data_IF_649070837174
#
_entry.id   IF_649070837174
#
_cell.length_a   1.000
_cell.length_b   1.000
_cell.length_c   1.000
_cell.angle_alpha   90.00
_cell.angle_beta   90.00
_cell.angle_gamma   90.00
#
_symmetry.space_group_name_H-M   'P 1'
#
loop_
_entity.id
_entity.type
_entity.pdbx_description
1 polymer ?
#
# COMPACT_ATOMS: atom_id res chain seq x y z
N UNK A 1 -25.06 -10.90 -3.21
CA UNK A 1 -25.79 -10.83 -2.59
C UNK A 1 -24.86 -9.56 -1.28
N UNK A 2 -25.93 -8.47 -0.96
CA UNK A 2 -25.33 -7.71 0.08
C UNK A 2 -24.50 -8.88 1.02
N UNK A 3 -23.33 -8.35 1.53
CA UNK A 3 -22.51 -9.69 2.44
C UNK A 3 -23.42 -9.09 4.33
N UNK A 4 -23.51 -9.96 4.56
CA UNK A 4 -24.45 -9.60 6.48
C UNK A 4 -23.58 -8.98 7.15
N UNK A 5 -24.02 -7.72 7.68
CA UNK A 5 -23.31 -7.51 8.13
C UNK A 5 -22.68 -7.73 9.86
N UNK A 6 -23.16 -9.00 9.72
CA UNK A 6 -21.50 -10.25 10.67
C UNK A 6 -20.31 -10.34 9.63
N UNK A 7 -20.24 -10.20 8.51
CA UNK A 7 -19.18 -10.73 7.69
C UNK A 7 -18.41 -9.43 7.35
N UNK A 8 -19.00 -8.21 7.25
CA UNK A 8 -18.97 -6.98 7.24
C UNK A 8 -17.91 -6.80 8.58
N UNK A 9 -18.43 -6.74 9.86
CA UNK A 9 -17.42 -6.51 11.07
C UNK A 9 -16.30 -7.35 10.87
N UNK A 10 -16.65 -8.55 10.51
CA UNK A 10 -15.73 -9.87 11.06
C UNK A 10 -14.17 -9.28 9.68
N UNK A 11 -15.03 -8.89 8.89
CA UNK A 11 -13.48 -8.37 7.68
C UNK A 11 -13.17 -7.08 8.11
N UNK A 12 -13.77 -6.41 8.85
CA UNK A 12 -13.15 -5.17 9.41
C UNK A 12 -12.22 -5.38 10.48
N UNK A 13 -12.89 -6.43 11.50
CA UNK A 13 -11.72 -6.71 12.65
C UNK A 13 -10.59 -7.76 11.74
N UNK A 14 -10.36 -8.70 11.16
CA UNK A 14 -9.68 -9.40 10.30
C UNK A 14 -8.99 -8.09 9.82
N UNK A 15 -9.21 -6.96 8.57
CA UNK A 15 -8.38 -5.98 8.79
C UNK A 15 -7.30 -4.90 9.39
N UNK A 16 -8.37 -5.11 10.54
CA UNK A 16 -7.37 -4.18 11.91
C UNK A 16 -6.12 -5.15 12.25
N UNK A 17 -6.78 -6.61 12.46
CA UNK A 17 -5.87 -7.48 13.04
C UNK A 17 -4.64 -7.65 12.18
N UNK A 18 -4.64 -7.82 10.76
CA UNK A 18 -3.83 -8.43 9.76
C UNK A 18 -2.99 -6.94 9.36
N UNK A 19 -3.94 -5.50 9.83
CA UNK A 19 -2.88 -4.32 9.59
C UNK A 19 -1.77 -4.51 10.78
N UNK A 20 -1.99 -4.59 11.91
CA UNK A 20 -1.10 -4.63 12.84
C UNK A 20 0.01 -5.30 13.00
N UNK A 21 -0.38 -6.45 12.30
CA UNK A 21 0.42 -8.15 12.62
C UNK A 21 1.38 -8.07 11.19
N UNK A 22 1.00 -7.29 10.24
CA UNK A 22 1.48 -7.64 9.21
C UNK A 22 2.22 -6.61 8.40
N UNK A 23 1.09 -5.65 8.04
CA UNK A 23 1.11 -4.53 7.17
C UNK A 23 2.14 -3.11 8.45
N UNK A 24 1.79 -2.92 9.33
CA UNK A 24 2.32 -1.82 10.43
C UNK A 24 3.99 -2.02 10.84
N UNK A 25 4.19 -3.77 10.81
CA UNK A 25 5.97 -4.01 10.89
C UNK A 25 6.53 -4.19 9.00
N UNK A 26 5.62 -4.35 8.36
CA UNK A 26 6.27 -4.09 7.05
C UNK A 26 7.21 -2.45 6.92
N UNK A 27 5.48 -1.95 6.84
CA UNK A 27 6.26 -0.32 7.15
C UNK A 27 7.24 0.03 7.62
N UNK A 28 7.47 -0.23 9.24
CA UNK A 28 8.25 -0.15 10.17
C UNK A 28 9.68 -0.43 9.54
N UNK A 29 9.68 -1.89 9.17
CA UNK A 29 10.89 -2.43 8.59
C UNK A 29 11.45 -1.39 7.38
N UNK A 30 10.70 -0.82 6.36
CA UNK A 30 11.28 -0.33 5.11
C UNK A 30 11.88 1.10 5.62
N UNK A 31 11.25 1.79 6.26
CA UNK A 31 11.20 3.03 7.32
C UNK A 31 12.78 3.13 8.00
N UNK A 32 13.21 2.16 7.91
CA UNK A 32 14.33 1.69 9.28
C UNK A 32 15.36 1.27 8.09
N UNK A 33 14.92 1.16 7.26
CA UNK A 33 15.91 -0.45 6.50
C UNK A 33 16.49 1.16 5.15
N UNK A 34 16.47 2.37 5.19
CA UNK A 34 16.83 3.48 4.18
C UNK A 34 18.30 3.73 4.25
N UNK A 35 18.86 1.89 4.83
CA UNK A 35 20.66 1.54 4.91
C UNK A 35 21.00 2.64 6.19
N UNK A 36 20.58 3.23 6.69
CA UNK A 36 21.86 4.32 7.42
C UNK A 36 20.78 4.76 9.38
N UNK A 37 20.01 3.67 9.70
CA UNK A 37 19.28 4.24 10.55
C UNK A 37 18.86 3.20 11.62
N UNK A 38 20.22 2.96 12.53
CA UNK A 38 21.06 2.13 13.49
C UNK A 38 20.52 2.64 14.73
N UNK A 39 20.26 3.71 15.13
CA UNK A 39 19.99 4.63 16.27
C UNK A 39 18.83 5.52 16.23
N UNK A 40 18.08 5.72 17.34
CA UNK A 40 17.45 6.22 17.51
C UNK A 40 17.27 7.90 17.53
N UNK A 41 16.91 8.95 17.34
CA UNK A 41 17.16 10.32 16.74
C UNK A 41 17.29 11.03 17.90
N UNK A 42 16.19 10.15 19.32
CA UNK A 42 15.98 10.72 20.78
C UNK A 42 16.86 10.51 21.63
N UNK A 43 17.17 8.90 21.95
CA UNK A 43 17.71 8.25 22.51
C UNK A 43 18.95 7.75 22.31
N UNK A 44 19.46 7.31 20.95
CA UNK A 44 20.36 7.31 20.47
C UNK A 44 20.26 4.97 20.97
N UNK A 45 19.88 4.97 21.32
CA UNK A 45 19.66 3.58 21.86
C UNK A 45 19.69 2.93 19.83
N UNK A 46 20.30 1.78 19.96
CA UNK A 46 19.92 1.20 19.05
C UNK A 46 18.55 0.76 18.48
N UNK A 47 17.57 0.68 17.56
CA UNK A 47 16.48 0.51 17.18
C UNK A 47 16.75 -0.81 16.57
N UNK A 48 17.55 -2.04 16.27
CA UNK A 48 17.95 -2.98 16.27
C UNK A 48 19.13 -4.04 16.35
N UNK A 49 18.82 -4.48 17.52
CA UNK A 49 20.02 -5.27 17.88
C UNK A 49 19.66 -6.62 17.23
N UNK A 50 20.23 -7.75 17.01
CA UNK A 50 19.72 -8.82 16.48
C UNK A 50 18.88 -9.26 16.96
N UNK A 51 17.74 -9.46 18.45
CA UNK A 51 17.09 -9.84 18.80
C UNK A 51 15.57 -9.74 18.28
N UNK A 52 13.96 -10.32 17.55
CA UNK A 52 13.26 -10.08 17.88
C UNK A 52 12.12 -9.32 18.42
N UNK A 53 12.66 -8.89 19.88
CA UNK A 53 11.77 -8.18 20.24
C UNK A 53 11.90 -6.53 20.33
N UNK A 54 12.52 -5.77 20.14
CA UNK A 54 12.52 -3.98 20.16
C UNK A 54 11.60 -4.20 18.82
N UNK A 55 12.02 -5.15 17.78
CA UNK A 55 11.17 -4.89 16.55
C UNK A 55 9.29 -4.86 17.11
N UNK A 56 9.05 -5.86 17.45
CA UNK A 56 7.54 -5.64 17.71
C UNK A 56 6.75 -4.76 19.15
N UNK A 57 7.78 -4.09 19.92
CA UNK A 57 7.68 -2.92 20.69
C UNK A 57 7.57 -1.91 19.90
N UNK A 58 8.83 -1.86 18.75
CA UNK A 58 8.73 -0.41 17.99
C UNK A 58 7.18 -0.36 17.01
N UNK A 59 7.07 -1.89 16.36
CA UNK A 59 5.86 -1.79 15.96
C UNK A 59 4.74 -1.13 16.44
N UNK A 60 4.54 -1.65 17.79
CA UNK A 60 3.58 -1.57 18.78
C UNK A 60 3.17 -0.20 19.43
N UNK A 61 4.26 0.35 19.71
CA UNK A 61 4.41 1.36 20.77
C UNK A 61 5.52 3.15 19.99
N UNK A 62 5.71 2.79 18.62
CA UNK A 62 6.29 3.69 18.35
C UNK A 62 7.61 4.27 18.94
N UNK A 63 8.00 3.74 20.12
CA UNK A 63 9.13 3.83 20.61
C UNK A 63 10.09 3.16 20.92
N UNK A 64 12.12 3.52 20.94
CA UNK A 64 12.79 2.67 20.64
C UNK A 64 12.91 2.18 22.44
N UNK A 65 12.92 0.80 22.85
CA UNK A 65 13.10 0.52 24.20
C UNK A 65 13.88 1.33 25.12
N UNK A 66 15.23 2.22 24.50
CA UNK A 66 15.69 3.33 25.10
C UNK A 66 14.54 4.10 25.97
N UNK A 67 13.27 4.48 25.05
CA UNK A 67 12.79 5.78 25.31
C UNK A 67 11.39 5.56 25.92
N UNK A 68 11.39 4.08 25.94
CA UNK A 68 9.90 3.46 26.45
C UNK A 68 10.87 2.72 28.38
N UNK A 69 11.95 2.69 28.55
CA UNK A 69 12.98 2.63 29.72
C UNK A 69 12.94 3.88 30.68
N UNK A 70 13.26 4.91 29.87
CA UNK A 70 13.39 6.12 30.28
C UNK A 70 12.11 6.97 30.71
N UNK A 71 10.93 6.44 30.04
CA UNK A 71 9.65 6.66 30.49
C UNK A 71 9.70 8.21 30.09
N UNK A 72 10.08 8.34 29.02
CA UNK A 72 10.47 10.16 28.70
C UNK A 72 9.19 10.39 27.68
N UNK A 73 8.15 11.22 28.38
CA UNK A 73 7.64 12.43 28.41
C UNK A 73 7.59 12.75 26.50
N UNK A 74 6.89 13.15 25.57
CA UNK A 74 7.06 13.93 24.74
C UNK A 74 7.60 15.38 25.21
N UNK A 75 8.98 15.64 24.11
CA UNK A 75 9.58 16.44 24.95
C UNK A 75 8.49 18.11 24.57
N UNK A 76 7.92 19.16 24.94
CA UNK A 76 7.04 19.98 24.38
C UNK A 76 7.75 21.00 24.27
N UNK A 77 9.17 20.70 23.44
CA UNK A 77 10.22 22.10 23.93
C UNK A 77 9.88 22.03 22.46
N UNK A 78 9.11 23.90 22.33
CA UNK A 78 8.50 24.68 21.15
C UNK A 78 10.22 24.14 20.03
N UNK A 79 10.08 24.22 18.90
CA UNK A 79 11.51 24.94 18.30
C UNK A 79 11.71 26.36 18.38
N UNK A 80 13.14 26.42 18.26
CA UNK A 80 13.37 28.23 17.94
C UNK A 80 12.61 28.68 17.24
N UNK A 81 11.99 29.93 16.95
CA UNK A 81 11.51 30.91 16.18
C UNK A 81 12.55 31.10 14.73
N UNK A 82 11.98 30.61 13.54
CA UNK A 82 12.82 30.85 12.29
C UNK A 82 13.21 29.29 11.58
N UNK A 83 13.06 28.50 12.33
CA UNK A 83 13.76 27.49 11.34
C UNK A 83 12.71 26.02 10.46
N UNK A 84 12.74 25.75 9.55
CA UNK A 84 11.91 25.62 9.31
C UNK A 84 11.54 24.27 9.37
N UNK A 85 10.01 23.81 9.53
CA UNK A 85 9.43 22.70 10.24
C UNK A 85 9.94 21.08 9.97
N UNK A 86 10.71 20.46 9.79
CA UNK A 86 10.56 19.46 9.91
C UNK A 86 9.75 18.10 9.90
N UNK A 87 9.06 17.85 8.53
CA UNK A 87 8.22 17.02 8.46
C UNK A 87 8.06 15.47 9.09
N UNK A 88 8.40 15.53 10.24
CA UNK A 88 8.19 14.38 11.47
C UNK A 88 7.68 15.06 12.69
N UNK A 89 6.15 14.79 12.94
CA UNK A 89 5.96 15.23 14.22
C UNK A 89 6.37 15.02 15.94
N UNK A 90 7.17 15.50 16.01
CA UNK A 90 7.31 15.05 17.70
C UNK A 90 8.74 14.49 18.04
N UNK A 91 9.80 14.42 18.82
CA UNK A 91 11.37 13.64 19.15
C UNK A 91 11.00 12.71 19.76
N UNK A 92 10.70 11.46 18.49
CA UNK A 92 10.75 10.20 18.68
C UNK A 92 9.13 9.25 18.64
N UNK A 93 9.01 9.82 17.34
CA UNK A 93 8.12 9.07 16.50
C UNK A 93 8.56 8.46 15.37
N UNK A 94 9.36 6.78 15.25
CA UNK A 94 9.66 6.03 14.52
C UNK A 94 8.18 5.59 13.58
N UNK A 95 8.23 5.55 12.70
CA UNK A 95 7.16 5.05 11.22
C UNK A 95 5.94 5.87 11.64
N UNK A 96 4.78 5.04 10.49
CA UNK A 96 3.48 5.73 10.04
C UNK A 96 2.65 5.80 11.24
N UNK A 97 1.90 6.97 11.38
CA UNK A 97 0.85 7.65 12.38
C UNK A 97 0.28 5.69 13.26
N UNK A 98 0.17 5.72 14.55
CA UNK A 98 -1.42 5.20 15.12
C UNK A 98 -2.23 4.93 14.43
N UNK A 99 -3.00 3.70 13.83
CA UNK A 99 -3.73 3.23 14.01
C UNK A 99 -4.46 3.22 11.79
N UNK A 100 -3.16 3.84 11.49
CA UNK A 100 -2.81 4.26 10.04
C UNK A 100 -3.33 3.08 9.15
N UNK A 101 -2.25 2.27 9.59
CA UNK A 101 -2.02 1.01 8.65
C UNK A 101 -3.16 -0.02 8.93
N UNK A 102 -3.66 -0.20 9.92
CA UNK A 102 -4.97 -0.68 10.61
C UNK A 102 -6.18 -0.22 10.22
N UNK A 103 -5.95 1.01 9.67
CA UNK A 103 -7.77 1.68 9.38
C UNK A 103 -7.66 1.34 7.68
N UNK A 104 -6.38 1.73 7.19
CA UNK A 104 -6.35 1.46 5.20
C UNK A 104 -6.48 0.25 5.36
N UNK A 105 -5.70 -0.93 5.72
CA UNK A 105 -6.04 -2.51 5.38
C UNK A 105 -7.82 -2.62 5.53
N UNK A 106 -8.11 -2.46 7.03
CA UNK A 106 -9.69 -2.29 7.39
C UNK A 106 -10.65 -1.84 6.30
N UNK A 107 -10.07 -0.87 5.92
CA UNK A 107 -11.07 -0.17 4.77
C UNK A 107 -10.95 -0.96 3.48
N UNK A 108 -9.94 -1.36 2.92
CA UNK A 108 -9.72 -1.34 1.72
C UNK A 108 -10.45 -3.21 2.16
N UNK A 109 -9.88 -4.19 2.93
CA UNK A 109 -10.75 -5.37 2.89
C UNK A 109 -12.24 -5.42 3.01
N UNK A 110 -12.94 -4.24 3.83
CA UNK A 110 -14.60 -4.17 3.93
C UNK A 110 -14.81 -3.69 2.69
N UNK A 111 -14.19 -2.77 2.38
CA UNK A 111 -14.45 -2.36 0.92
C UNK A 111 -14.57 -3.34 -0.84
N UNK A 112 -13.70 -4.48 -0.83
CA UNK A 112 -13.90 -5.86 -1.38
C UNK A 112 -14.85 -6.11 -0.74
N UNK A 113 -15.13 -6.47 -0.18
CA UNK A 113 -16.13 -7.62 1.12
C UNK A 113 -17.33 -6.98 0.37
N UNK A 114 -17.76 -6.11 0.63
CA UNK A 114 -18.92 -5.06 0.41
C UNK A 114 -18.89 -4.75 -1.20
N UNK A 115 -18.19 -5.26 -2.15
CA UNK A 115 -18.41 -5.32 -3.52
C UNK A 115 -19.43 -6.29 -4.49
N UNK A 116 -19.04 -7.38 -3.20
CA UNK A 116 -20.01 -8.85 -3.49
C UNK A 116 -19.73 -9.83 -4.45
N UNK A 117 -17.75 -9.90 -4.37
CA UNK A 117 -17.39 -10.91 -5.27
C UNK A 117 -16.99 -11.73 -4.67
N UNK A 118 -17.10 -13.08 -5.07
CA UNK A 118 -17.09 -14.56 -4.33
C UNK A 118 -16.15 -15.09 -5.14
N UNK A 119 -15.43 -16.30 -3.91
CA UNK A 119 -14.90 -17.66 -4.61
C UNK A 119 -13.27 -17.16 -4.81
N UNK A 120 -13.04 -17.42 -6.10
CA UNK A 120 -11.12 -17.23 -5.95
C UNK A 120 -11.28 -15.80 -6.64
N UNK A 121 -12.47 -14.85 -7.02
CA UNK A 121 -12.35 -13.57 -7.66
C UNK A 121 -11.76 -12.46 -6.33
N UNK A 122 -12.65 -12.97 -5.33
CA UNK A 122 -12.67 -12.60 -4.02
C UNK A 122 -11.72 -12.28 -3.70
N UNK A 123 -10.98 -13.72 -3.53
CA UNK A 123 -9.39 -13.91 -2.97
C UNK A 123 -8.56 -13.46 -3.67
N UNK A 124 -8.05 -13.07 -4.83
CA UNK A 124 -7.26 -12.36 -5.59
C UNK A 124 -7.82 -10.72 -5.09
N UNK A 125 -8.74 -10.25 -4.95
CA UNK A 125 -9.42 -8.59 -4.61
C UNK A 125 -8.84 -8.39 -3.45
N UNK A 126 -9.01 -9.65 -2.16
CA UNK A 126 -8.50 -9.33 -0.55
C UNK A 126 -7.10 -9.86 -0.69
N UNK A 127 -6.33 -10.50 -1.53
CA UNK A 127 -4.70 -10.53 -1.49
C UNK A 127 -4.14 -9.24 -1.77
N UNK A 128 -4.82 -8.48 -2.90
CA UNK A 128 -4.29 -7.16 -3.83
C UNK A 128 -4.88 -6.34 -2.76
N UNK A 129 -5.68 -6.30 -1.97
CA UNK A 129 -5.67 -5.11 -1.27
C UNK A 129 -5.11 -5.17 0.18
N UNK A 130 -5.28 -6.16 0.61
CA UNK A 130 -3.86 -6.46 1.35
C UNK A 130 -2.67 -5.86 0.91
N UNK A 131 -1.75 -6.45 0.25
CA UNK A 131 0.14 -6.54 -0.25
C UNK A 131 -0.70 -5.04 -0.79
N UNK A 132 -1.54 -4.40 -1.54
CA UNK A 132 -1.39 -3.52 -1.68
C UNK A 132 -1.71 -1.82 -0.67
N UNK A 133 -2.22 -2.36 0.48
CA UNK A 133 -1.98 -1.69 1.55
C UNK A 133 -1.19 -1.17 2.12
N UNK A 134 -0.17 -2.39 1.82
CA UNK A 134 1.39 -2.59 2.46
C UNK A 134 2.28 -1.49 1.41
N UNK A 135 2.12 -1.98 0.35
CA UNK A 135 2.43 -1.06 -0.73
C UNK A 135 2.60 0.23 -0.75
N UNK A 136 1.18 0.79 -0.93
CA UNK A 136 1.11 2.06 -0.81
C UNK A 136 1.66 2.84 0.59
N UNK A 137 1.46 2.42 1.84
CA UNK A 137 1.79 2.75 3.05
C UNK A 137 3.56 2.97 3.18
N UNK A 138 4.21 1.76 2.44
CA UNK A 138 5.66 1.92 2.26
C UNK A 138 6.24 3.08 1.29
N UNK A 139 5.06 2.61 0.24
CA UNK A 139 4.86 3.77 -0.89
C UNK A 139 5.11 5.38 -0.26
N UNK A 140 4.14 5.80 0.52
CA UNK A 140 3.82 6.98 0.85
C UNK A 140 5.29 7.33 2.18
N UNK A 141 5.37 6.47 2.74
CA UNK A 141 6.71 6.51 4.20
C UNK A 141 8.06 6.71 3.44
N UNK A 142 8.61 5.94 2.23
CA UNK A 142 9.49 5.49 1.65
C UNK A 142 10.16 6.10 0.35
N UNK A 143 9.36 6.41 -0.64
CA UNK A 143 8.94 6.26 -1.86
C UNK A 143 9.83 5.24 -3.02
N UNK A 144 9.90 3.99 -2.13
CA UNK A 144 10.45 3.00 -2.93
C UNK A 144 9.43 2.06 -2.73
N UNK A 145 9.45 1.29 -3.65
CA UNK A 145 8.46 -0.09 -4.07
C UNK A 145 9.28 -0.96 -3.68
N UNK A 146 8.85 -2.23 -2.84
CA UNK A 146 9.70 -3.05 -2.77
C UNK A 146 9.33 -3.98 -3.67
N UNK A 147 10.83 -4.92 -4.25
CA UNK A 147 10.44 -5.94 -5.29
C UNK A 147 9.89 -7.24 -5.00
N UNK A 148 10.29 -7.14 -2.90
CA UNK A 148 9.51 -8.72 -2.80
C UNK A 148 7.93 -8.47 -2.78
N UNK A 149 7.38 -7.06 -2.10
CA UNK A 149 6.25 -7.08 -1.98
C UNK A 149 5.66 -6.91 -3.59
N UNK A 150 5.71 -6.45 -4.49
CA UNK A 150 5.58 -6.21 -6.39
C UNK A 150 5.10 -7.49 -6.41
N UNK A 151 6.24 -8.31 -6.44
CA UNK A 151 6.28 -9.56 -6.85
C UNK A 151 5.16 -10.76 -5.69
N UNK A 152 5.04 -10.37 -4.84
CA UNK A 152 4.24 -11.19 -4.03
C UNK A 152 2.82 -10.54 -4.12
N UNK A 153 2.30 -9.64 -4.79
CA UNK A 153 1.18 -8.92 -5.29
C UNK A 153 0.91 -9.66 -6.67
N UNK A 154 2.02 -9.48 -7.45
CA UNK A 154 1.51 -10.28 -8.71
C UNK A 154 1.47 -11.87 -8.55
N UNK A 155 2.00 -12.64 -7.98
CA UNK A 155 2.34 -13.74 -7.71
C UNK A 155 0.78 -14.53 -7.33
N UNK A 156 0.50 -13.74 -6.08
CA UNK A 156 -0.74 -14.47 -5.21
C UNK A 156 -2.12 -13.56 -6.12
N UNK A 157 -2.14 -12.72 -6.69
CA UNK A 157 -3.00 -12.36 -7.78
C UNK A 157 -3.13 -13.34 -8.91
N UNK A 158 -2.23 -13.96 -9.73
CA UNK A 158 -1.59 -14.93 -10.88
C UNK A 158 -2.42 -16.75 -10.56
N UNK A 159 -1.53 -16.37 -8.94
CA UNK A 159 -1.93 -18.34 -8.53
C UNK A 159 -4.02 -18.29 -8.27
N UNK A 160 -4.47 -17.24 -7.97
CA UNK A 160 -5.66 -16.95 -7.44
C UNK A 160 -6.95 -17.11 -8.59
N UNK A 161 -6.41 -16.09 -9.65
CA UNK A 161 -6.90 -15.98 -10.91
C UNK A 161 -6.84 -17.61 -11.26
N UNK A 162 -5.58 -17.92 -11.64
CA UNK A 162 -5.42 -19.38 -12.15
C UNK A 162 -6.37 -20.17 -11.78
N UNK A 163 -6.64 -20.09 -10.47
CA UNK A 163 -7.15 -21.33 -9.33
C UNK A 163 -8.70 -20.97 -10.04
N UNK A 164 -8.87 -19.62 -10.18
CA UNK A 164 -10.75 -19.43 -10.72
C UNK A 164 -10.92 -20.15 -11.99
N UNK A 165 -9.49 -19.86 -12.98
CA UNK A 165 -9.70 -20.37 -14.81
C UNK A 165 -9.55 -21.95 -14.65
N UNK A 166 -8.67 -22.60 -13.78
CA UNK A 166 -8.90 -24.28 -13.14
C UNK A 166 -10.16 -24.81 -12.77
N UNK A 167 -10.85 -24.03 -11.61
CA UNK A 167 -12.40 -24.65 -11.10
C UNK A 167 -13.33 -24.37 -11.97
N UNK A 168 -13.39 -22.65 -12.24
CA UNK A 168 -14.60 -22.09 -13.47
C UNK A 168 -14.16 -22.65 -14.78
N UNK A 169 -13.53 -23.47 -15.64
CA UNK A 169 -13.01 -23.40 -16.73
C UNK A 169 -12.87 -22.30 -17.61
N UNK A 170 -12.74 -20.69 -16.73
CA UNK A 170 -12.97 -19.64 -17.22
C UNK A 170 -11.25 -19.26 -17.97
N UNK A 171 -11.21 -20.19 -18.86
CA UNK A 171 -9.42 -19.54 -19.47
C UNK A 171 -9.60 -18.81 -20.44
N UNK A 172 -10.40 -18.32 -21.37
CA UNK A 172 -10.35 -17.10 -21.93
C UNK A 172 -10.20 -15.63 -21.29
N UNK A 173 -11.22 -15.77 -20.19
CA UNK A 173 -10.74 -14.52 -18.87
C UNK A 173 -9.55 -14.68 -18.68
N UNK A 174 -8.78 -15.70 -18.32
CA UNK A 174 -7.12 -16.18 -18.10
C UNK A 174 -6.44 -15.67 -19.06
N UNK A 175 -6.68 -16.07 -20.24
CA UNK A 175 -6.10 -15.54 -21.64
C UNK A 175 -5.72 -13.97 -21.55
N UNK A 176 -7.04 -13.28 -21.44
CA UNK A 176 -7.23 -11.79 -21.40
C UNK A 176 -6.38 -10.94 -19.88
N UNK A 177 -6.04 -11.86 -18.77
CA UNK A 177 -5.98 -11.44 -17.67
C UNK A 177 -3.74 -11.08 -17.91
N UNK A 178 -3.54 -12.44 -18.70
CA UNK A 178 -2.33 -12.33 -19.29
C UNK A 178 -1.67 -11.24 -19.86
N UNK A 179 -2.97 -11.24 -21.19
CA UNK A 179 -2.45 -10.07 -22.31
C UNK A 179 -2.55 -8.95 -21.95
N UNK A 180 -3.58 -8.41 -20.99
CA UNK A 180 -4.08 -7.27 -20.23
C UNK A 180 -2.62 -6.66 -19.33
N UNK A 181 -2.23 -7.79 -18.78
CA UNK A 181 -0.92 -7.10 -17.89
C UNK A 181 0.33 -7.13 -18.59
N UNK A 182 0.43 -7.88 -19.83
CA UNK A 182 1.57 -7.56 -20.77
C UNK A 182 1.33 -6.45 -21.64
N UNK A 183 0.37 -6.07 -22.21
CA UNK A 183 0.21 -4.59 -22.75
C UNK A 183 0.27 -3.69 -21.92
N UNK A 184 -0.20 -3.46 -20.55
CA UNK A 184 -0.40 -2.28 -19.72
C UNK A 184 0.94 -2.23 -18.98
N UNK A 185 1.94 -3.66 -18.70
CA UNK A 185 3.24 -3.59 -18.51
C UNK A 185 4.56 -2.98 -19.87
N UNK A 186 4.30 -3.39 -20.94
CA UNK A 186 4.81 -2.78 -22.26
C UNK A 186 4.27 -1.24 -21.85
N UNK A 187 3.22 -0.58 -21.98
CA UNK A 187 3.05 1.05 -22.38
C UNK A 187 3.26 1.37 -20.84
N UNK A 188 3.62 1.12 -19.93
CA UNK A 188 4.17 1.58 -18.39
C UNK A 188 5.65 1.92 -18.86
N UNK A 189 6.25 0.61 -19.49
CA UNK A 189 7.46 0.65 -19.38
C UNK A 189 7.97 1.81 -20.47
N UNK A 190 7.35 2.03 -20.90
CA UNK A 190 7.57 2.55 -22.35
C UNK A 190 7.11 4.40 -21.73
N UNK A 191 6.29 4.27 -20.86
CA UNK A 191 6.14 5.89 -20.06
C UNK A 191 7.30 5.74 -19.31
N UNK A 192 7.65 4.81 -18.68
CA UNK A 192 8.95 5.37 -17.79
C UNK A 192 9.91 5.71 -18.55
N UNK A 193 9.98 5.41 -19.81
CA UNK A 193 11.35 5.40 -20.93
C UNK A 193 11.21 6.92 -21.43
N UNK A 194 10.30 7.44 -21.91
CA UNK A 194 9.90 8.80 -22.50
C UNK A 194 9.25 9.70 -21.85
N UNK A 195 8.76 9.48 -20.02
CA UNK A 195 7.99 10.36 -19.32
C UNK A 195 8.64 10.65 -18.03
N UNK A 196 9.76 9.81 -17.44
CA UNK A 196 10.47 9.54 -16.32
C UNK A 196 9.70 9.14 -15.60
N UNK A 197 8.18 8.44 -15.86
CA UNK A 197 7.46 7.64 -14.79
C UNK A 197 8.34 7.11 -13.70
N UNK A 198 7.75 6.78 -12.70
CA UNK A 198 8.53 6.49 -11.19
C UNK A 198 8.56 5.00 -11.61
N UNK A 199 9.62 3.68 -11.55
CA UNK A 199 9.43 2.56 -11.42
C UNK A 199 8.95 1.31 -10.77
N UNK A 200 8.11 2.43 -9.75
CA UNK A 200 7.84 1.44 -8.79
C UNK A 200 6.16 1.45 -9.45
N UNK A 201 5.59 2.47 -10.17
CA UNK A 201 4.47 2.38 -11.10
C UNK A 201 4.18 1.56 -12.26
N UNK A 202 5.51 1.18 -12.49
CA UNK A 202 6.03 0.45 -13.80
C UNK A 202 5.53 -0.82 -13.32
N UNK A 203 6.22 -1.40 -12.16
CA UNK A 203 6.13 -2.82 -11.52
C UNK A 203 4.76 -2.98 -11.12
N UNK A 204 4.03 -2.47 -10.42
CA UNK A 204 2.27 -2.90 -10.05
C UNK A 204 1.29 -2.41 -10.73
N UNK A 205 1.88 -2.18 -12.27
CA UNK A 205 0.76 -1.71 -13.26
C UNK A 205 0.44 -3.03 -13.93
N UNK A 206 1.16 -3.70 -13.85
CA UNK A 206 0.21 -5.20 -14.91
C UNK A 206 0.17 -6.36 -13.83
N UNK A 207 0.02 -6.29 -12.37
CA UNK A 207 -0.65 -6.56 -11.97
C UNK A 207 -2.38 -6.23 -11.21
N UNK A 208 -2.17 -4.86 -11.81
CA UNK A 208 -3.56 -4.00 -11.68
C UNK A 208 -4.28 -4.26 -12.97
N UNK A 209 -3.88 -4.16 -13.61
CA UNK A 209 -4.34 -4.83 -15.12
C UNK A 209 -4.79 -6.63 -14.97
N UNK A 210 -3.67 -7.10 -14.70
CA UNK A 210 -4.32 -8.35 -14.51
C UNK A 210 -5.83 -8.79 -13.92
N UNK A 211 -5.91 -8.06 -12.67
CA UNK A 211 -6.94 -8.45 -12.60
C UNK A 211 -8.35 -7.93 -13.29
N UNK A 212 -8.02 -6.47 -13.18
CA UNK A 212 -8.94 -5.62 -14.37
C UNK A 212 -9.33 -6.40 -15.39
N UNK A 213 -8.27 -7.28 -16.36
CA UNK A 213 -8.32 -7.96 -17.05
C UNK A 213 -9.52 -9.59 -17.11
N UNK A 214 -9.54 -9.89 -15.61
CA UNK A 214 -10.23 -10.72 -15.82
C UNK A 214 -11.96 -10.54 -16.37
N UNK A 215 -12.22 -9.27 -15.53
CA UNK A 215 -13.18 -8.63 -15.70
C UNK A 215 -13.62 -8.37 -17.51
N UNK A 216 -13.00 -7.25 -17.84
CA UNK A 216 -12.57 -6.66 -19.26
C UNK A 216 -11.66 -5.90 -19.81
N UNK A 217 -11.54 -5.73 -20.70
CA UNK A 217 -10.83 -4.58 -21.71
C UNK A 217 -11.37 -3.13 -21.11
N UNK A 218 -12.44 -3.30 -21.24
CA UNK A 218 -13.47 -2.22 -20.45
C UNK A 218 -12.59 -1.85 -19.54
N UNK A 219 -12.98 -2.66 -18.30
CA UNK A 219 -12.66 -2.44 -16.44
C UNK A 219 -10.67 -2.13 -16.89
N UNK A 220 -10.02 -2.71 -17.67
CA UNK A 220 -8.27 -2.46 -17.87
C UNK A 220 -8.71 -0.82 -18.02
N UNK A 221 -9.27 -0.27 -19.12
CA UNK A 221 -9.29 1.12 -19.30
C UNK A 221 -10.05 1.82 -18.46
N UNK A 222 -10.88 1.99 -17.75
CA UNK A 222 -11.61 2.62 -16.56
C UNK A 222 -10.95 2.28 -15.22
N UNK A 223 -10.20 1.34 -15.27
CA UNK A 223 -9.55 1.69 -13.84
C UNK A 223 -7.58 2.30 -13.81
N UNK A 224 -7.33 2.22 -14.63
CA UNK A 224 -6.05 3.36 -15.33
C UNK A 224 -6.28 4.40 -15.33
N UNK A 225 -7.44 4.15 -16.05
CA UNK A 225 -7.92 6.24 -16.03
C UNK A 225 -8.43 6.58 -14.86
N UNK A 226 -9.25 6.29 -14.10
CA UNK A 226 -9.41 6.35 -12.66
C UNK A 226 -8.31 6.15 -11.60
N UNK A 227 -7.40 5.33 -11.78
CA UNK A 227 -5.71 5.66 -11.04
C UNK A 227 -5.31 7.23 -11.63
N UNK A 228 -4.85 7.37 -13.07
CA UNK A 228 -4.79 9.00 -13.26
C UNK A 228 -5.39 9.93 -12.52
N UNK A 229 -6.23 10.08 -13.05
CA UNK A 229 -7.10 10.69 -12.50
C UNK A 229 -7.26 11.15 -10.69
N UNK A 230 -7.22 9.79 -10.46
CA UNK A 230 -6.71 10.21 -8.84
C UNK A 230 -5.51 10.58 -8.48
N UNK A 231 -4.52 10.12 -9.28
CA UNK A 231 -3.38 10.43 -8.92
C UNK A 231 -3.52 12.15 -9.74
N UNK A 232 -3.62 12.21 -10.63
CA UNK A 232 -3.81 14.12 -10.65
C UNK A 232 -4.54 15.14 -9.84
N UNK A 233 -5.74 14.17 -9.06
CA UNK A 233 -6.54 15.07 -8.31
C UNK A 233 -5.74 15.14 -7.16
N UNK A 234 -4.78 14.34 -6.78
CA UNK A 234 -3.71 14.53 -5.44
C UNK A 234 -2.97 15.20 -5.99
N UNK A 235 -1.82 15.81 -7.07
CA UNK A 235 -1.30 16.30 -7.34
C UNK A 235 -1.70 17.61 -7.27
N UNK A 236 -2.83 18.10 -7.94
CA UNK A 236 -3.22 19.21 -7.61
C UNK A 236 -3.46 20.04 -6.56
N UNK A 237 -4.30 18.89 -5.64
CA UNK A 237 -4.15 18.97 -4.06
C UNK A 237 -2.80 19.70 -3.56
N UNK A 238 -1.99 18.78 -3.64
CA UNK A 238 -0.68 19.09 -2.91
C UNK A 238 -0.29 20.61 -3.75
N UNK A 239 -0.59 20.94 -4.99
CA UNK A 239 -0.05 22.40 -5.55
C UNK A 239 -0.80 23.45 -5.13
N UNK A 240 -2.27 23.76 -4.72
CA UNK A 240 -3.06 24.23 -4.06
C UNK A 240 -2.47 24.57 -2.40
N UNK A 241 -2.20 23.09 -1.67
CA UNK A 241 -1.81 23.14 -0.86
C UNK A 241 -0.28 24.24 -0.09
N UNK A 242 -0.28 24.13 -1.43
CA UNK A 242 1.60 25.18 -1.52
C UNK A 242 2.66 24.19 -1.00
N UNK A 243 2.99 23.05 -0.92
CA UNK A 243 3.69 22.05 -0.86
C UNK A 243 3.93 21.45 -1.96
N UNK A 244 4.75 21.96 -2.87
CA UNK A 244 5.53 21.98 -4.01
C UNK A 244 6.97 21.64 -3.76
N UNK A 245 7.10 20.62 -2.97
CA UNK A 245 8.52 19.88 -3.19
C UNK A 245 8.52 19.39 -4.67
N UNK A 246 9.63 19.90 -5.25
CA UNK A 246 10.28 19.48 -6.78
C UNK A 246 10.90 18.08 -6.27
N UNK A 247 9.83 17.20 -7.05
CA UNK A 247 10.36 15.64 -7.31
C UNK A 247 9.75 14.58 -6.29
N UNK A 248 9.11 14.14 -7.72
CA UNK A 248 8.26 13.14 -7.68
C UNK A 248 7.02 12.38 -6.85
N UNK A 249 5.70 12.93 -7.49
CA UNK A 249 4.71 12.75 -6.69
C UNK A 249 4.49 11.47 -7.53
N UNK A 250 4.65 10.78 -5.90
CA UNK A 250 4.24 8.77 -6.30
C UNK A 250 2.82 8.37 -6.76
N UNK A 251 2.47 8.06 -7.99
CA UNK A 251 1.19 7.65 -8.48
C UNK A 251 0.65 6.50 -8.12
N UNK A 252 1.43 5.48 -7.77
CA UNK A 252 1.30 4.19 -7.14
C UNK A 252 -0.04 3.93 -6.51
N UNK A 253 -0.38 4.67 -5.29
CA UNK A 253 -1.12 4.24 -4.63
C UNK A 253 -2.50 5.07 -4.92
N UNK A 254 -2.49 5.76 -5.97
CA UNK A 254 -4.22 6.50 -6.80
C UNK A 254 -3.92 5.37 -7.53
N UNK A 255 -2.81 4.89 -8.62
CA UNK A 255 -3.48 3.41 -9.41
C UNK A 255 -4.00 2.45 -8.66
N UNK A 256 -3.65 2.06 -7.80
CA UNK A 256 -4.01 0.95 -6.95
C UNK A 256 -5.48 0.95 -6.50
N UNK A 257 -6.00 2.47 -6.06
CA UNK A 257 -7.10 2.74 -5.46
C UNK A 257 -8.11 2.63 -6.61
N UNK A 258 -7.70 3.03 -7.27
CA UNK A 258 -8.68 3.04 -8.83
C UNK A 258 -8.59 1.95 -9.60
N UNK A 259 -7.56 1.02 -9.61
CA UNK A 259 -7.90 -0.34 -9.91
C UNK A 259 -9.07 -1.14 -9.21
N UNK A 260 -8.71 -1.21 -7.68
CA UNK A 260 -9.54 -1.57 -7.01
C UNK A 260 -10.96 -1.42 -7.17
N UNK A 261 -11.34 -0.27 -6.68
CA UNK A 261 -12.35 0.54 -7.07
C UNK A 261 -13.38 0.20 -8.29
N UNK A 262 -12.46 -0.04 -9.54
CA UNK A 262 -13.06 -0.24 -10.73
C UNK A 262 -13.30 -1.93 -10.62
N UNK A 263 -12.64 -2.52 -10.43
CA UNK A 263 -13.22 -4.20 -9.76
C UNK A 263 -14.10 -4.54 -9.07
N UNK A 264 -14.18 -3.98 -7.69
CA UNK A 264 -15.19 -3.89 -6.89
C UNK A 264 -16.71 -2.90 -7.23
N UNK A 265 -16.58 -2.65 -8.18
CA UNK A 265 -17.76 -1.84 -8.72
C UNK A 265 -18.42 -2.41 -9.71
N UNK A 266 -17.21 -3.73 -10.47
CA UNK A 266 -17.78 -4.38 -11.60
C UNK A 266 -17.64 -5.33 -11.36
N UNK A 267 -17.16 -6.52 -10.07
CA UNK A 267 -17.62 -7.56 -9.84
C UNK A 267 -18.64 -7.86 -8.87
#
# INVERSE_FOLDING_TARGET
MPHSLPALVLTAAAGLTTGALLVRPTVLAHTLDDGTRTRCPTCDSTLLDARPAPYLQLALRRRCAGCVARGAAPVLTAPPAGAPLPAVEGPGAVGSAALVPEAVTALALVGVVAGGADGWLLGAQLWLALVGSALVLVDVAVRLLPDLLTAAAAAGTAILLGAAAVTGGQWAAFGRTAAAAAAVGVVFLLLATVAGLGLGDVKIAPTLAALLGWHSWTAVYWGIAAGFLLGLLHAAAQLVAGSSRKGDIAFGPALLAGAVAVSVAIG
#
